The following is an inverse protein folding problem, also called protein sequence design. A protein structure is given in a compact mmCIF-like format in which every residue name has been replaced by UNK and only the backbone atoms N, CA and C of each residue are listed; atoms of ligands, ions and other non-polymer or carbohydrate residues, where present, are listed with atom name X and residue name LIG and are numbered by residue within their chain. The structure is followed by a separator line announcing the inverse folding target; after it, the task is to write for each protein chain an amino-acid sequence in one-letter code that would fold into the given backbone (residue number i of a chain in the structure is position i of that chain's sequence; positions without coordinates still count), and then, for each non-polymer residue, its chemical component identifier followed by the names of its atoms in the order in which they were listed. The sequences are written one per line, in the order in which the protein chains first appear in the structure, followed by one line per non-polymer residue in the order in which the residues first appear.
data_IF_762514599355
#
_entry.id   IF_762514599355
#
_cell.length_a   1.000
_cell.length_b   1.000
_cell.length_c   1.000
_cell.angle_alpha   90.00
_cell.angle_beta   90.00
_cell.angle_gamma   90.00
#
_symmetry.space_group_name_H-M   'P 1'
#
loop_
_entity.id
_entity.type
_entity.pdbx_description
1 polymer ?
#
# COMPACT_ATOMS: atom_id res chain seq x y z
N UNK A 1 -0.20 -7.08 8.79
CA UNK A 1 0.08 -7.08 6.79
C UNK A 1 -0.66 -7.50 6.25
N UNK A 2 -1.14 -7.12 5.08
CA UNK A 2 -1.81 -7.24 4.22
C UNK A 2 -1.13 -7.81 2.85
N UNK A 3 -1.01 -8.67 2.16
CA UNK A 3 -0.11 -8.57 0.72
C UNK A 3 -1.11 -9.48 0.25
N UNK A 4 -1.16 -9.18 -1.44
CA UNK A 4 -1.70 -10.21 -2.40
C UNK A 4 -0.70 -11.49 -3.05
N UNK A 5 -1.43 -12.77 -2.92
CA UNK A 5 -0.13 -14.10 -3.52
C UNK A 5 -1.61 -14.58 -4.65
N UNK A 6 -1.35 -13.95 -6.00
CA UNK A 6 -2.26 -14.04 -6.39
C UNK A 6 -1.60 -13.79 -7.76
N UNK A 7 -1.89 -14.40 -9.38
CA UNK A 7 -1.66 -13.41 -10.27
C UNK A 7 -2.13 -11.99 -10.54
N UNK A 8 -1.11 -10.87 -10.69
CA UNK A 8 -1.42 -9.65 -10.55
C UNK A 8 -1.21 -8.79 -9.20
N UNK A 9 -1.01 -10.29 -8.33
CA UNK A 9 -0.41 -9.75 -6.94
C UNK A 9 -1.29 -8.56 -6.15
N UNK A 10 -0.51 -7.74 -5.65
CA UNK A 10 -1.04 -6.65 -4.72
C UNK A 10 -2.31 -5.68 -5.91
N UNK A 11 -2.44 -5.66 -6.71
CA UNK A 11 -3.46 -5.06 -7.60
C UNK A 11 -4.78 -5.94 -7.94
N UNK A 12 -4.90 -6.99 -7.32
CA UNK A 12 -6.00 -7.63 -7.02
C UNK A 12 -6.95 -7.62 -5.65
N UNK A 13 -5.92 -7.02 -4.84
CA UNK A 13 -6.76 -6.78 -3.50
C UNK A 13 -6.78 -5.32 -2.80
N UNK A 14 -6.55 -4.42 -3.55
CA UNK A 14 -6.12 -3.05 -3.45
C UNK A 14 -7.58 -1.94 -3.65
N UNK A 15 -7.74 -0.98 -3.08
CA UNK A 15 -8.83 -0.34 -3.45
C UNK A 15 -8.98 0.64 -4.88
N UNK A 16 -7.69 0.29 -5.77
CA UNK A 16 -7.27 1.47 -6.88
C UNK A 16 -7.12 2.33 -6.73
N UNK A 17 -6.85 3.03 -5.71
CA UNK A 17 -6.76 4.29 -5.18
C UNK A 17 -5.12 4.49 -6.05
N UNK A 18 -4.83 6.39 -6.86
CA UNK A 18 -3.75 6.26 -7.39
C UNK A 18 -3.44 7.61 -7.56
N UNK A 19 -1.46 8.02 -6.65
CA UNK A 19 -1.13 8.90 -6.85
C UNK A 19 -0.04 8.90 -7.46
N UNK A 20 0.79 10.12 -7.89
CA UNK A 20 1.73 10.02 -8.16
C UNK A 20 2.81 10.24 -7.17
N UNK A 21 3.94 10.16 -6.95
CA UNK A 21 4.86 10.84 -5.71
C UNK A 21 5.45 11.85 -5.50
N UNK A 22 4.82 12.45 -4.34
CA UNK A 22 5.21 13.44 -4.35
C UNK A 22 6.58 14.72 -4.87
N UNK A 23 6.91 15.61 -5.14
CA UNK A 23 8.05 15.97 -5.41
C UNK A 23 8.93 15.84 -4.41
N UNK A 24 8.67 16.32 -2.79
CA UNK A 24 9.93 16.54 -2.17
C UNK A 24 9.88 14.85 -1.15
N UNK A 25 9.34 14.04 -1.66
CA UNK A 25 10.06 12.74 -1.57
C UNK A 25 10.92 12.25 -2.38
N UNK A 26 10.53 12.56 -3.72
CA UNK A 26 11.96 12.01 -4.59
C UNK A 26 12.94 13.00 -4.71
N UNK A 27 13.18 14.31 -4.11
CA UNK A 27 13.91 14.80 -3.46
C UNK A 27 14.67 13.92 -2.82
N UNK A 28 14.00 13.69 -1.62
CA UNK A 28 14.76 12.95 -0.58
C UNK A 28 15.71 11.90 -1.06
N UNK A 29 15.08 11.18 -2.01
CA UNK A 29 15.27 9.90 -2.72
C UNK A 29 16.73 10.34 -2.93
N UNK A 30 16.36 11.35 -3.88
CA UNK A 30 17.70 11.74 -4.52
C UNK A 30 19.20 11.71 -4.02
N UNK A 31 18.87 12.28 -2.93
CA UNK A 31 19.92 13.72 -2.00
C UNK A 31 20.20 12.36 -1.47
N UNK A 32 19.20 11.68 -0.50
CA UNK A 32 20.06 10.38 0.92
C UNK A 32 20.20 9.22 0.04
N UNK A 33 19.66 8.70 -1.12
CA UNK A 33 19.97 7.45 -1.66
C UNK A 33 20.84 7.48 -2.62
N UNK A 34 21.26 8.85 -3.48
CA UNK A 34 21.50 8.89 -4.65
C UNK A 34 20.72 8.20 -5.37
N UNK A 35 19.48 8.25 -5.99
CA UNK A 35 19.02 7.71 -7.00
C UNK A 35 19.08 8.95 -8.09
N UNK A 36 19.84 8.39 -9.16
CA UNK A 36 19.86 9.00 -10.44
C UNK A 36 18.30 9.03 -11.07
N UNK A 37 17.95 10.10 -11.75
CA UNK A 37 17.13 10.02 -13.14
C UNK A 37 16.03 9.54 -12.03
N UNK A 38 15.42 10.63 -10.77
CA UNK A 38 14.23 10.43 -10.42
C UNK A 38 13.93 11.71 -9.99
N UNK A 39 13.19 12.82 -10.87
CA UNK A 39 12.56 13.82 -10.89
C UNK A 39 10.76 14.02 -11.01
N UNK A 40 10.31 14.90 -10.74
CA UNK A 40 8.98 14.80 -11.31
C UNK A 40 9.15 15.04 -12.64
N UNK A 41 9.70 15.57 -13.44
CA UNK A 41 10.19 15.79 -14.66
C UNK A 41 10.25 14.41 -15.44
N UNK A 42 11.38 13.80 -14.67
CA UNK A 42 12.03 12.61 -15.41
C UNK A 42 10.62 11.15 -15.43
N UNK A 43 10.34 11.62 -13.95
CA UNK A 43 8.87 10.25 -13.92
C UNK A 43 7.88 10.52 -15.25
N UNK A 44 7.58 12.25 -15.29
CA UNK A 44 6.09 12.05 -15.65
C UNK A 44 5.70 11.42 -16.81
N UNK A 45 6.75 11.00 -18.15
CA UNK A 45 6.26 10.12 -19.07
C UNK A 45 6.08 8.71 -18.29
N UNK A 46 6.80 8.49 -17.36
CA UNK A 46 6.45 6.67 -16.81
C UNK A 46 4.65 7.08 -16.31
N UNK A 47 5.11 7.99 -15.31
CA UNK A 47 2.90 8.41 -14.85
C UNK A 47 1.86 8.09 -16.03
N UNK A 48 2.34 8.96 -16.70
CA UNK A 48 1.36 8.82 -18.00
C UNK A 48 1.04 7.82 -18.57
N UNK A 49 1.89 7.15 -18.56
CA UNK A 49 1.95 5.94 -19.58
C UNK A 49 1.24 4.84 -18.58
N UNK A 50 1.63 4.72 -17.27
CA UNK A 50 0.97 3.96 -16.35
C UNK A 50 -0.53 4.25 -16.39
N UNK A 51 -0.95 5.68 -16.50
CA UNK A 51 -1.97 5.83 -16.14
C UNK A 51 -3.44 5.73 -17.42
N UNK A 52 -2.89 6.14 -18.48
CA UNK A 52 -3.00 5.37 -19.97
C UNK A 52 -4.02 3.86 -19.45
N UNK A 53 -2.71 3.35 -19.48
CA UNK A 53 -2.68 1.59 -19.27
C UNK A 53 -3.40 1.16 -18.19
N UNK A 54 -3.82 1.74 -16.95
CA UNK A 54 -5.13 1.58 -16.02
C UNK A 54 -6.42 2.18 -16.22
N UNK A 55 -6.19 3.17 -17.19
CA UNK A 55 -7.21 4.05 -16.89
C UNK A 55 -7.81 4.79 -16.04
N UNK A 56 -6.62 5.81 -15.38
CA UNK A 56 -6.65 6.30 -14.52
C UNK A 56 -8.01 8.16 -14.82
N UNK A 57 -8.59 8.02 -13.85
CA UNK A 57 -9.70 8.68 -13.50
C UNK A 57 -10.10 8.79 -12.49
N UNK A 58 -10.70 9.91 -12.72
CA UNK A 58 -12.01 11.21 -11.09
C UNK A 58 -13.02 9.74 -11.41
N UNK A 59 -14.31 9.81 -10.95
CA UNK A 59 -15.36 9.22 -10.91
C UNK A 59 -16.13 9.78 -11.67
N UNK A 60 -16.86 9.16 -12.54
CA UNK A 60 -17.84 10.00 -13.16
C UNK A 60 -19.35 10.45 -12.89
N UNK A 61 -19.45 10.07 -11.61
CA UNK A 61 -20.65 10.77 -10.77
C UNK A 61 -20.53 10.70 -9.54
N UNK A 62 -21.70 10.81 -8.57
CA UNK A 62 -21.22 11.09 -7.42
C UNK A 62 -20.55 10.04 -6.13
N UNK A 63 -19.89 10.40 -5.66
CA UNK A 63 -18.57 10.00 -5.00
C UNK A 63 -19.83 8.86 -3.64
N UNK A 64 -19.21 8.10 -3.08
CA UNK A 64 -20.09 7.07 -1.91
C UNK A 64 -20.43 8.13 -0.84
N UNK A 65 -21.71 7.95 0.03
CA UNK A 65 -21.95 8.96 0.81
C UNK A 65 -21.09 8.32 2.34
N UNK A 66 -20.46 7.67 2.55
CA UNK A 66 -19.09 7.98 3.78
C UNK A 66 -18.00 8.41 3.24
N UNK A 67 -17.58 8.27 2.07
CA UNK A 67 -17.14 9.34 1.53
C UNK A 67 -16.90 10.73 1.89
N UNK A 68 -17.82 11.11 1.26
CA UNK A 68 -18.53 12.86 1.38
C UNK A 68 -18.53 13.10 2.95
N UNK A 69 -19.02 12.18 4.03
CA UNK A 69 -18.89 12.33 5.19
C UNK A 69 -17.35 13.03 5.86
N UNK A 70 -16.53 12.17 5.31
CA UNK A 70 -15.62 12.70 5.56
C UNK A 70 -15.03 13.90 4.76
N UNK A 71 -15.05 14.27 3.66
CA UNK A 71 -14.93 15.63 2.82
C UNK A 71 -15.62 16.65 3.65
N UNK A 72 -17.00 16.15 3.68
CA UNK A 72 -18.02 17.49 4.43
C UNK A 72 -17.39 18.13 5.73
N UNK A 73 -16.96 16.93 6.47
CA UNK A 73 -16.55 17.42 7.96
C UNK A 73 -15.18 18.15 7.79
N UNK A 74 -14.23 17.15 6.86
CA UNK A 74 -12.84 18.53 6.79
C UNK A 74 -13.07 19.63 6.34
N UNK A 75 -14.07 20.09 5.46
CA UNK A 75 -14.78 21.48 5.04
C UNK A 75 -15.12 22.09 5.71
N UNK A 76 -15.57 21.58 6.97
CA UNK A 76 -16.39 21.85 7.90
C UNK A 76 -15.15 22.81 9.13
N UNK A 77 -14.32 21.77 8.95
CA UNK A 77 -12.57 22.43 9.48
C UNK A 77 -11.55 23.62 9.34
N UNK A 78 -12.43 23.55 7.00
CA UNK A 78 -11.61 24.48 6.33
C UNK A 78 -10.30 23.45 6.26
N UNK A 79 -10.24 22.49 6.37
CA UNK A 79 -8.82 21.30 5.97
C UNK A 79 -9.09 20.60 4.32
N UNK A 80 -8.30 20.98 4.13
CA UNK A 80 -8.10 20.71 2.24
C UNK A 80 -8.44 18.82 2.08
N UNK A 81 -9.49 18.62 1.25
CA UNK A 81 -9.99 17.33 1.19
C UNK A 81 -9.65 16.99 -0.58
N UNK A 82 -9.43 16.27 -1.14
CA UNK A 82 -9.66 15.53 -2.39
C UNK A 82 -10.05 14.94 -2.62
N UNK A 83 -10.69 14.82 -3.98
CA UNK A 83 -11.32 13.58 -4.93
C UNK A 83 -9.70 12.52 -5.42
N UNK A 84 -9.31 11.10 -4.97
CA UNK A 84 -8.40 11.26 -5.58
C UNK A 84 -8.44 10.08 -6.74
N UNK A 85 -7.94 10.22 -7.71
CA UNK A 85 -8.35 9.62 -9.06
C UNK A 85 -7.76 7.82 -8.93
N UNK A 86 -8.57 7.44 -9.53
CA UNK A 86 -8.90 5.51 -9.55
C UNK A 86 -8.60 5.16 -10.63
N UNK A 87 -7.64 3.97 -10.72
CA UNK A 87 -7.33 2.88 -12.23
C UNK A 87 -8.75 2.27 -11.96
N UNK A 88 -9.97 2.74 -12.93
CA UNK A 88 -10.85 1.48 -13.34
C UNK A 88 -11.24 2.39 -14.24
N UNK A 89 -11.87 1.55 -15.17
CA UNK A 89 -12.44 1.95 -16.43
C UNK A 89 -13.95 1.93 -16.24
N UNK A 90 -14.92 2.72 -16.70
CA UNK A 90 -16.13 3.17 -16.35
C UNK A 90 -16.40 3.37 -17.65
N UNK A 91 -17.70 2.54 -18.03
CA UNK A 91 -18.90 2.50 -18.69
C UNK A 91 -20.00 3.09 -19.03
N UNK A 92 -20.65 3.54 -20.42
CA UNK A 92 -21.80 4.39 -19.94
C UNK A 92 -22.93 4.19 -18.70
N UNK A 93 -23.06 5.23 -18.20
CA UNK A 93 -23.90 5.18 -16.99
C UNK A 93 -23.18 4.77 -16.06
N UNK A 94 -21.86 3.54 -16.11
CA UNK A 94 -21.54 3.87 -14.33
C UNK A 94 -21.39 4.65 -13.77
N UNK A 95 -22.04 5.03 -12.47
CA UNK A 95 -21.71 6.38 -11.68
C UNK A 95 -20.34 5.90 -10.73
N UNK A 96 -20.30 4.84 -9.81
CA UNK A 96 -19.13 4.80 -8.83
C UNK A 96 -18.61 3.33 -8.98
N UNK A 97 -19.35 2.40 -9.43
CA UNK A 97 -18.41 1.19 -9.87
C UNK A 97 -17.81 0.55 -10.39
N UNK A 98 -17.32 0.66 -11.61
CA UNK A 98 -16.63 1.08 -12.91
C UNK A 98 -15.60 -0.36 -12.72
N UNK A 99 -15.18 -0.90 -13.72
CA UNK A 99 -14.48 -1.85 -13.45
C UNK A 99 -12.44 -1.85 -13.23
N UNK A 100 -12.23 -2.61 -12.00
CA UNK A 100 -11.02 -1.97 -11.66
C UNK A 100 -10.05 -2.05 -12.75
N UNK A 101 -9.29 -1.80 -12.81
CA UNK A 101 -7.93 -2.19 -13.97
C UNK A 101 -6.78 -2.94 -13.50
N UNK A 102 -6.91 -4.05 -12.79
CA UNK A 102 -6.17 -4.78 -11.99
C UNK A 102 -4.96 -5.47 -13.12
N UNK A 103 -3.38 -6.15 -12.84
CA UNK A 103 -2.61 -6.57 -14.03
C UNK A 103 -3.21 -7.65 -14.18
N UNK A 104 -4.39 -8.28 -13.57
CA UNK A 104 -4.91 -9.53 -14.87
C UNK A 104 -6.11 -8.78 -15.68
N UNK A 105 -6.41 -7.84 -15.58
CA UNK A 105 -7.46 -7.12 -16.73
C UNK A 105 -6.35 -6.38 -17.92
N UNK A 106 -5.44 -6.09 -17.73
CA UNK A 106 -4.11 -4.87 -18.32
C UNK A 106 -3.04 -5.89 -19.03
N UNK A 107 -1.84 -5.95 -17.57
CA UNK A 107 -0.76 -5.89 -18.47
C UNK A 107 -0.46 -8.19 -18.51
N UNK A 108 -1.23 -8.77 -18.01
CA UNK A 108 -1.00 -10.05 -17.92
C UNK A 108 -1.70 -10.17 -18.86
N UNK A 109 -2.37 -10.00 -19.48
CA UNK A 109 -3.21 -10.40 -21.29
C UNK A 109 -2.37 -9.87 -22.19
N UNK A 110 -2.03 -8.66 -21.91
CA UNK A 110 -1.25 -8.02 -22.68
C UNK A 110 0.33 -9.01 -22.92
N UNK A 111 1.47 -9.37 -21.81
CA UNK A 111 2.15 -10.25 -21.91
C UNK A 111 1.64 -11.52 -22.29
N UNK A 112 0.59 -12.20 -22.19
CA UNK A 112 0.25 -13.70 -22.87
C UNK A 112 0.11 -13.51 -24.52
N UNK A 113 -0.53 -12.26 -24.61
CA UNK A 113 -0.49 -12.03 -26.15
C UNK A 113 0.58 -11.46 -27.24
N UNK A 114 1.85 -11.07 -26.37
CA UNK A 114 3.02 -11.31 -26.74
C UNK A 114 4.49 -12.54 -26.91
N UNK A 115 3.33 -13.32 -26.55
CA UNK A 115 3.92 -14.70 -26.07
C UNK A 115 4.60 -14.84 -25.37
N UNK A 116 4.37 -14.43 -24.21
CA UNK A 116 4.88 -14.31 -22.60
C UNK A 116 4.20 -15.54 -22.09
N UNK A 117 4.96 -16.63 -20.84
CA UNK A 117 4.31 -17.86 -20.61
C UNK A 117 4.27 -17.72 -19.28
N UNK A 118 2.74 -17.96 -18.45
CA UNK A 118 2.47 -17.80 -17.00
C UNK A 118 2.60 -19.02 -16.65
N UNK A 119 3.31 -18.93 -15.55
CA UNK A 119 3.20 -20.39 -14.82
C UNK A 119 2.36 -19.93 -13.13
N UNK A 120 0.93 -20.40 -13.55
CA UNK A 120 0.45 -20.21 -11.95
C UNK A 120 1.06 -21.08 -10.98
N UNK A 121 0.67 -21.13 -10.11
CA UNK A 121 0.80 -21.72 -8.80
C UNK A 121 2.17 -22.57 -8.72
N UNK A 122 2.66 -22.03 -9.20
CA UNK A 122 4.71 -21.81 -8.77
C UNK A 122 5.27 -20.82 -8.18
N UNK A 123 6.00 -21.13 -7.20
CA UNK A 123 6.37 -20.57 -6.29
C UNK A 123 7.94 -20.69 -6.45
N UNK A 124 9.17 -19.76 -6.48
CA UNK A 124 10.24 -19.93 -6.41
C UNK A 124 10.83 -19.70 -5.60
N UNK A 125 11.81 -20.98 -4.75
CA UNK A 125 11.99 -20.97 -3.31
C UNK A 125 13.62 -20.57 -3.43
N UNK A 126 14.23 -20.91 -4.52
CA UNK A 126 15.50 -20.14 -4.48
C UNK A 126 16.46 -19.95 -6.18
N UNK A 127 17.01 -19.18 -6.10
CA UNK A 127 17.87 -18.25 -7.57
C UNK A 127 19.34 -18.63 -7.02
N UNK A 128 20.11 -19.09 -7.59
CA UNK A 128 21.59 -19.11 -8.22
C UNK A 128 22.15 -18.88 -9.49
N UNK A 129 23.07 -18.34 -9.32
CA UNK A 129 23.93 -18.17 -10.99
C UNK A 129 24.80 -19.11 -10.90
N UNK A 130 25.20 -19.72 -12.20
CA UNK A 130 25.67 -20.90 -11.87
C UNK A 130 26.42 -20.63 -14.20
N UNK A 131 27.56 -20.65 -14.18
CA UNK A 131 27.81 -20.39 -15.51
C UNK A 131 27.18 -19.24 -16.30
N UNK A 132 26.79 -17.99 -15.47
CA UNK A 132 26.36 -16.92 -16.57
C UNK A 132 24.93 -16.94 -16.22
N UNK A 133 24.33 -18.08 -16.08
CA UNK A 133 22.71 -17.78 -16.53
C UNK A 133 22.40 -18.11 -14.49
N UNK A 134 20.78 -17.94 -15.09
CA UNK A 134 19.74 -18.02 -13.19
C UNK A 134 19.47 -19.60 -13.39
N UNK A 135 19.86 -19.81 -12.59
CA UNK A 135 19.22 -21.07 -12.09
C UNK A 135 17.90 -21.42 -11.16
N UNK A 136 16.66 -21.27 -11.48
CA UNK A 136 15.84 -20.81 -10.25
C UNK A 136 15.25 -22.33 -10.04
N UNK A 137 15.24 -22.62 -9.13
CA UNK A 137 13.96 -23.26 -8.41
C UNK A 137 13.30 -22.98 -7.83
N UNK A 138 11.78 -23.59 -8.07
CA UNK A 138 10.48 -23.49 -7.99
C UNK A 138 9.82 -24.86 -7.27
N UNK A 139 8.51 -24.42 -6.84
CA UNK A 139 7.87 -25.68 -6.64
C UNK A 139 6.49 -25.18 -7.38
N UNK A 140 6.18 -26.40 -7.76
CA UNK A 140 5.16 -26.11 -8.54
C UNK A 140 4.00 -26.90 -8.36
N UNK A 141 2.36 -27.07 -7.86
CA UNK A 141 1.73 -27.18 -7.23
C UNK A 141 1.41 -28.84 -8.21
N UNK A 142 1.45 -29.20 -9.25
CA UNK A 142 1.39 -30.35 -10.33
C UNK A 142 2.65 -31.66 -10.31
N UNK A 143 3.64 -30.78 -10.18
CA UNK A 143 4.82 -31.52 -10.63
C UNK A 143 5.73 -31.50 -10.00
N UNK A 144 5.89 -30.65 -8.22
CA UNK A 144 6.55 -30.81 -7.59
C UNK A 144 8.12 -29.81 -7.96
N UNK A 145 9.12 -30.13 -7.80
CA UNK A 145 10.46 -29.37 -7.99
C UNK A 145 10.77 -29.33 -9.13
N UNK A 146 10.55 -28.16 -9.93
CA UNK A 146 11.16 -27.32 -11.11
C UNK A 146 12.39 -26.71 -11.15
N UNK A 147 13.15 -26.57 -12.37
CA UNK A 147 14.16 -25.74 -12.26
C UNK A 147 13.88 -25.31 -13.87
N UNK A 148 14.25 -23.78 -13.87
CA UNK A 148 14.39 -22.65 -14.96
C UNK A 148 15.46 -22.47 -15.16
N UNK A 149 16.02 -22.17 -16.32
CA UNK A 149 17.07 -21.31 -16.53
C UNK A 149 17.16 -20.23 -17.29
N UNK A 150 17.68 -19.16 -17.09
CA UNK A 150 17.51 -17.29 -17.91
C UNK A 150 18.41 -16.85 -17.41
N UNK A 151 18.84 -16.02 -18.61
CA UNK A 151 19.81 -14.70 -18.79
C UNK A 151 19.74 -13.69 -17.50
N UNK A 152 18.70 -13.52 -18.01
CA UNK A 152 18.35 -11.86 -16.98
C UNK A 152 17.14 -12.32 -16.26
N UNK A 153 17.14 -12.01 -15.07
CA UNK A 153 16.16 -12.29 -14.46
C UNK A 153 15.52 -11.05 -13.20
N UNK A 154 14.09 -10.90 -13.36
CA UNK A 154 13.57 -9.65 -13.05
C UNK A 154 12.73 -10.54 -11.63
N UNK A 155 13.31 -10.20 -10.24
CA UNK A 155 12.47 -10.05 -8.82
C UNK A 155 11.57 -9.64 -8.59
N UNK A 156 9.64 -9.80 -8.41
CA UNK A 156 9.06 -8.56 -8.70
C UNK A 156 7.76 -8.93 -7.32
N UNK A 157 9.08 -10.32 -6.26
CA UNK A 157 7.65 -10.21 -4.96
C UNK A 157 7.36 -9.41 -4.22
N UNK A 158 7.58 -8.46 -4.36
CA UNK A 158 7.13 -7.10 -3.42
C UNK A 158 7.99 -7.10 -2.37
N UNK A 159 7.56 -6.12 -1.16
CA UNK A 159 8.65 -5.94 -0.38
C UNK A 159 8.92 -7.07 0.89
N UNK A 160 7.98 -8.15 0.93
CA UNK A 160 8.15 -8.71 1.69
C UNK A 160 8.92 -10.28 1.16
N UNK A 161 8.70 -10.82 -0.09
CA UNK A 161 8.98 -11.95 -0.58
C UNK A 161 10.05 -11.73 -1.58
N UNK A 162 10.39 -10.50 -2.00
CA UNK A 162 11.87 -10.43 -2.83
C UNK A 162 13.16 -10.42 -1.66
N UNK A 163 12.96 -9.59 -0.61
CA UNK A 163 14.11 -9.76 0.50
C UNK A 163 13.85 -11.40 0.96
N UNK A 164 12.92 -12.09 1.03
CA UNK A 164 12.87 -13.43 1.11
C UNK A 164 13.80 -14.36 0.50
N UNK A 165 13.17 -14.54 -0.72
CA UNK A 165 13.73 -14.99 -1.79
C UNK A 165 15.04 -14.72 -1.78
N UNK A 166 15.95 -13.27 -2.18
CA UNK A 166 17.20 -13.28 -2.28
C UNK A 166 17.82 -13.87 -1.02
N UNK A 167 17.60 -13.77 0.39
CA UNK A 167 17.78 -14.42 1.45
C UNK A 167 17.96 -15.21 1.29
N UNK A 168 16.79 -16.70 2.04
CA UNK A 168 17.53 -17.95 0.81
C UNK A 168 18.09 -18.32 -0.01
N UNK A 169 18.28 -17.53 -1.24
CA UNK A 169 19.46 -17.71 -1.76
C UNK A 169 21.02 -16.92 -1.47
N UNK A 170 21.12 -16.90 -0.37
CA UNK A 170 22.39 -16.26 -0.27
C UNK A 170 22.86 -14.94 -0.41
N UNK A 171 21.85 -14.09 -1.34
CA UNK A 171 21.97 -12.65 -1.34
C UNK A 171 21.36 -11.62 -0.67
N UNK A 172 22.60 -11.08 0.39
CA UNK A 172 21.98 -10.65 2.20
C UNK A 172 22.62 -9.10 2.19
N UNK A 173 23.22 -8.26 1.22
CA UNK A 173 23.88 -7.38 1.54
C UNK A 173 22.35 -5.60 1.14
N UNK A 174 22.26 -5.22 1.95
CA UNK A 174 21.43 -4.52 2.37
C UNK A 174 19.90 -4.76 2.10
N UNK A 175 19.52 -6.20 2.08
CA UNK A 175 18.70 -6.96 1.38
C UNK A 175 17.83 -7.23 2.99
N UNK A 176 16.22 -6.66 3.22
CA UNK A 176 15.11 -6.64 3.89
C UNK A 176 15.69 -6.58 5.39
N UNK A 177 16.60 -5.26 5.98
CA UNK A 177 16.88 -4.63 6.94
C UNK A 177 16.41 -3.17 7.16
N UNK A 178 15.64 -2.50 5.71
CA UNK A 178 14.97 -1.43 5.72
C UNK A 178 13.47 -1.81 5.80
N UNK A 179 12.77 -2.51 6.16
CA UNK A 179 11.03 -2.37 5.65
C UNK A 179 10.71 -1.21 6.28
N UNK A 180 10.12 -0.40 4.86
CA UNK A 180 9.18 0.87 5.79
C UNK A 180 7.40 0.42 5.68
N UNK A 181 6.79 1.03 6.43
CA UNK A 181 5.51 0.81 6.18
C UNK A 181 4.59 1.90 6.28
N UNK A 182 3.80 2.13 5.83
CA UNK A 182 2.40 3.13 6.02
C UNK A 182 1.77 2.58 7.23
N UNK A 183 2.00 3.05 8.61
CA UNK A 183 1.17 2.67 9.90
C UNK A 183 0.02 3.52 9.73
N UNK A 184 -1.32 2.46 10.20
CA UNK A 184 -2.86 3.06 9.61
C UNK A 184 -3.57 2.67 11.13
N UNK A 185 -4.16 3.85 11.71
CA UNK A 185 -5.11 3.40 13.11
C UNK A 185 -6.50 3.52 12.48
N UNK A 186 -7.16 3.11 12.74
CA UNK A 186 -8.56 3.10 12.25
C UNK A 186 -9.42 3.73 13.64
N UNK A 187 -10.72 4.23 12.97
CA UNK A 187 -12.14 4.30 13.69
C UNK A 187 -13.15 3.97 12.81
N UNK A 188 -14.11 3.63 13.18
CA UNK A 188 -15.72 3.03 12.96
C UNK A 188 -16.16 4.15 13.44
N UNK A 189 -16.92 5.33 11.96
CA UNK A 189 -17.72 6.10 12.22
C UNK A 189 -19.50 6.11 12.37
N UNK A 190 -20.30 5.79 13.38
CA UNK A 190 -21.69 5.90 13.19
C UNK A 190 -22.12 7.03 12.97
N UNK A 191 -23.49 7.14 11.74
CA UNK A 191 -24.22 8.43 11.33
C UNK A 191 -25.90 7.90 11.34
N UNK A 192 -26.77 9.04 11.63
CA UNK A 192 -27.81 9.15 11.81
C UNK A 192 -28.55 8.71 10.24
N UNK A 193 -27.29 8.91 9.33
CA UNK A 193 -27.78 8.64 7.72
C UNK A 193 -27.55 6.93 7.48
N UNK A 194 -27.99 6.65 6.18
CA UNK A 194 -27.44 5.89 5.58
C UNK A 194 -26.10 5.84 4.63
N UNK A 195 -24.82 5.70 5.22
CA UNK A 195 -23.70 5.99 5.01
C UNK A 195 -22.77 5.22 3.69
N UNK A 196 -23.70 3.29 4.08
CA UNK A 196 -22.84 2.35 3.77
C UNK A 196 -23.99 1.57 2.38
N UNK A 197 -23.73 0.56 2.14
CA UNK A 197 -24.49 -0.05 1.14
C UNK A 197 -23.71 -1.10 0.06
N UNK A 198 -24.42 -2.43 -0.12
CA UNK A 198 -23.76 -3.55 -1.01
C UNK A 198 -22.85 -2.78 -2.35
N UNK A 199 -23.13 -1.63 -2.52
CA UNK A 199 -22.70 -0.66 -4.11
C UNK A 199 -22.05 0.60 -3.73
N UNK A 200 -21.87 0.48 -2.37
CA UNK A 200 -21.03 1.71 -1.83
C UNK A 200 -19.89 2.55 -3.16
N UNK A 201 -19.19 1.26 -3.51
CA UNK A 201 -18.50 1.50 -4.28
C UNK A 201 -17.01 1.71 -3.39
N UNK A 202 -15.88 2.06 -4.28
CA UNK A 202 -14.81 2.47 -3.25
C UNK A 202 -14.48 4.16 -2.78
N UNK A 203 -14.35 4.54 -1.84
CA UNK A 203 -14.33 5.66 -1.39
C UNK A 203 -13.46 6.55 -1.61
N UNK A 204 -13.17 7.46 -2.30
CA UNK A 204 -12.72 8.79 -2.99
C UNK A 204 -11.76 9.79 -2.32
N UNK A 205 -12.03 10.04 -1.27
CA UNK A 205 -11.63 11.58 -0.87
C UNK A 205 -10.67 11.01 0.13
N UNK A 206 -9.96 12.23 0.37
CA UNK A 206 -8.75 11.67 1.40
C UNK A 206 -8.49 13.28 1.96
N UNK A 207 -8.01 13.60 2.91
CA UNK A 207 -7.81 14.76 3.89
C UNK A 207 -6.26 14.63 3.78
N UNK A 208 -5.49 15.72 2.53
CA UNK A 208 -4.12 16.20 2.50
C UNK A 208 -4.11 17.02 3.57
N UNK A 209 -4.75 17.79 4.34
CA UNK A 209 -4.11 19.12 5.21
C UNK A 209 -2.70 18.99 5.75
N UNK A 210 -2.78 17.99 6.50
CA UNK A 210 -1.34 17.43 6.97
C UNK A 210 -0.92 16.40 6.47
N UNK A 211 -0.86 16.43 5.08
CA UNK A 211 0.30 15.68 4.37
C UNK A 211 1.82 16.68 4.57
N UNK A 212 2.87 15.35 4.09
CA UNK A 212 3.02 14.18 3.80
C UNK A 212 2.97 13.19 5.43
N UNK A 213 3.05 14.06 6.51
CA UNK A 213 3.50 13.42 7.94
C UNK A 213 1.98 12.28 8.10
N UNK A 214 0.60 13.13 7.93
CA UNK A 214 -0.75 12.43 7.83
C UNK A 214 -1.66 12.46 6.76
N UNK A 215 -2.43 11.64 6.65
CA UNK A 215 -3.39 11.78 5.85
C UNK A 215 -4.83 10.85 6.28
N UNK A 216 -5.98 11.21 5.99
CA UNK A 216 -7.16 10.69 6.96
C UNK A 216 -7.95 9.86 5.01
N UNK A 217 -8.65 9.08 5.41
CA UNK A 217 -9.43 8.60 4.33
C UNK A 217 -10.38 7.45 4.87
N UNK A 218 -10.96 7.33 3.84
CA UNK A 218 -12.28 6.01 4.09
C UNK A 218 -12.17 4.71 3.52
N UNK A 219 -12.31 3.97 4.40
CA UNK A 219 -11.70 2.57 3.70
C UNK A 219 -12.97 1.90 3.36
N UNK A 220 -13.26 0.45 2.46
CA UNK A 220 -14.54 -0.27 1.88
C UNK A 220 -14.52 -0.89 3.62
N UNK A 221 -16.51 -0.81 3.80
CA UNK A 221 -16.55 -1.09 4.70
C UNK A 221 -17.93 -2.01 4.79
N UNK A 222 -17.59 -2.94 4.27
CA UNK A 222 -18.11 -4.94 3.89
C UNK A 222 -18.69 -4.73 5.66
N UNK A 223 -19.66 -5.96 6.13
CA UNK A 223 -19.65 -6.06 7.53
C UNK A 223 -18.48 -7.29 8.05
N UNK A 224 -18.09 -7.32 7.46
CA UNK A 224 -16.49 -8.50 7.65
C UNK A 224 -15.64 -7.67 8.16
N UNK A 225 -15.46 -6.12 7.25
CA UNK A 225 -14.50 -5.60 7.45
C UNK A 225 -14.82 -4.54 8.53
N UNK A 226 -16.22 -3.98 8.84
CA UNK A 226 -16.37 -3.74 10.09
C UNK A 226 -16.86 -3.99 11.30
N UNK A 227 -16.55 -5.57 11.47
CA UNK A 227 -16.50 -6.03 12.40
C UNK A 227 -15.49 -6.55 13.05
N UNK A 228 -13.84 -6.71 11.65
CA UNK A 228 -12.76 -6.61 12.52
C UNK A 228 -12.77 -5.11 12.57
N UNK A 229 -13.03 -4.26 12.13
CA UNK A 229 -12.21 -2.84 12.43
C UNK A 229 -12.87 -2.56 13.94
N UNK A 230 -14.11 -3.49 14.51
CA UNK A 230 -14.73 -3.17 15.37
C UNK A 230 -14.28 -3.68 16.78
N UNK A 231 -13.19 -5.20 16.90
CA UNK A 231 -12.10 -5.75 17.60
C UNK A 231 -12.00 -5.25 18.93
N UNK A 232 -12.02 -4.02 19.03
CA UNK A 232 -11.78 -2.83 20.36
C UNK A 232 -13.31 -2.91 21.32
N UNK A 233 -14.27 -3.31 20.35
CA UNK A 233 -15.28 -2.69 20.80
C UNK A 233 -16.50 -3.97 20.85
N UNK A 234 -16.50 -5.26 21.41
CA UNK A 234 -17.08 -6.11 21.17
C UNK A 234 -18.66 -6.17 21.19
N UNK A 235 -19.38 -5.27 22.02
CA UNK A 235 -20.94 -4.81 22.06
C UNK A 235 -21.18 -4.48 20.36
N UNK A 236 -20.45 -3.47 19.97
CA UNK A 236 -20.89 -3.05 19.00
C UNK A 236 -20.25 -4.16 17.53
N UNK A 237 -19.55 -4.72 17.77
CA UNK A 237 -19.24 -5.86 16.62
C UNK A 237 -20.40 -6.90 16.69
N UNK A 238 -21.13 -7.14 17.43
CA UNK A 238 -22.53 -8.01 17.65
C UNK A 238 -23.59 -7.68 17.09
N UNK A 239 -23.76 -5.92 16.77
CA UNK A 239 -24.52 -5.07 16.09
C UNK A 239 -24.42 -5.09 14.89
N UNK A 240 -23.31 -5.17 14.26
CA UNK A 240 -23.05 -4.70 13.18
C UNK A 240 -24.27 -5.19 12.01
N UNK A 241 -24.37 -6.20 12.06
CA UNK A 241 -25.21 -7.09 10.93
C UNK A 241 -26.68 -5.86 11.27
N UNK A 242 -27.11 -5.46 11.86
CA UNK A 242 -28.56 -4.48 12.05
C UNK A 242 -28.23 -3.48 11.91
N UNK A 243 -27.16 -3.01 12.16
CA UNK A 243 -26.64 -1.60 11.95
C UNK A 243 -25.22 -0.99 11.18
N UNK A 244 -25.14 -2.07 10.03
CA UNK A 244 -24.18 -1.22 9.40
C UNK A 244 -24.07 -0.46 7.87
N UNK A 245 -25.29 -0.54 7.56
CA UNK A 245 -25.59 0.65 6.68
C UNK A 245 -25.43 1.99 7.28
N UNK A 246 -25.44 2.53 8.31
CA UNK A 246 -24.87 3.51 9.54
C UNK A 246 -23.75 3.41 9.76
N UNK A 247 -22.92 2.61 9.30
CA UNK A 247 -21.37 2.66 9.27
C UNK A 247 -20.53 2.91 8.54
N UNK A 248 -19.52 3.59 8.83
CA UNK A 248 -18.11 3.59 7.59
C UNK A 248 -16.86 3.56 8.25
N UNK A 249 -15.69 2.67 8.29
CA UNK A 249 -14.69 2.48 8.49
C UNK A 249 -13.90 3.68 7.97
N UNK A 250 -12.88 4.39 8.69
CA UNK A 250 -12.00 5.84 7.98
C UNK A 250 -10.45 5.49 8.58
N UNK A 251 -9.91 5.98 8.72
CA UNK A 251 -8.17 5.58 8.90
C UNK A 251 -7.42 7.00 8.88
N UNK A 252 -7.02 7.35 9.89
CA UNK A 252 -5.12 7.27 9.96
C UNK A 252 -4.38 7.09 9.12
N UNK A 253 -3.80 7.63 8.34
CA UNK A 253 -2.45 6.54 7.96
C UNK A 253 -1.08 7.83 8.18
N UNK A 254 -0.06 7.34 8.48
CA UNK A 254 1.04 8.07 8.71
C UNK A 254 2.10 7.72 7.60
N UNK A 255 3.06 8.52 7.39
CA UNK A 255 4.38 8.34 6.54
C UNK A 255 5.28 7.52 7.20
N UNK A 256 5.62 7.58 8.74
CA UNK A 256 5.98 6.98 9.67
C UNK A 256 7.41 6.74 9.59
N UNK A 257 8.06 6.78 10.78
CA UNK A 257 9.95 6.94 10.76
C UNK A 257 10.38 4.80 11.00
N UNK A 258 8.82 4.58 11.23
CA UNK A 258 9.78 3.40 12.22
C UNK A 258 10.29 2.33 11.32
N UNK A 259 10.71 1.32 11.09
CA UNK A 259 11.93 0.34 10.56
C UNK A 259 11.68 -1.37 10.99
N UNK A 260 11.44 -1.98 9.85
CA UNK A 260 11.15 -3.46 10.00
C UNK A 260 12.01 -4.50 9.35
N UNK A 261 12.54 -5.80 9.33
CA UNK A 261 13.55 -6.62 9.06
C UNK A 261 12.27 -7.68 8.30
N UNK A 262 12.79 -8.00 7.44
CA UNK A 262 12.43 -9.24 6.77
C UNK A 262 13.35 -10.57 6.96
N UNK A 263 13.03 -11.64 7.35
CA UNK A 263 14.23 -12.86 7.81
C UNK A 263 13.87 -14.15 7.09
N UNK A 264 14.40 -14.64 6.38
CA UNK A 264 14.15 -15.76 5.69
C UNK A 264 14.68 -16.80 7.14
N UNK A 265 13.19 -17.60 7.14
CA UNK A 265 13.75 -18.47 8.21
C UNK A 265 13.93 -20.26 7.72
N UNK A 266 14.99 -20.44 8.28
CA UNK A 266 15.19 -22.17 7.95
C UNK A 266 13.62 -22.79 8.26
N UNK A 267 13.35 -23.94 7.18
CA UNK A 267 12.38 -25.19 7.22
C UNK A 267 10.91 -24.05 6.80
N UNK A 268 10.66 -22.69 7.01
CA UNK A 268 9.44 -21.74 7.24
C UNK A 268 9.56 -21.62 5.41
N UNK A 269 8.15 -21.28 4.99
CA UNK A 269 7.64 -20.96 3.86
C UNK A 269 7.62 -19.66 3.82
N UNK A 270 7.16 -18.92 4.88
CA UNK A 270 6.95 -17.70 5.41
C UNK A 270 8.23 -16.85 5.79
N UNK A 271 8.56 -15.47 5.80
CA UNK A 271 9.39 -15.25 6.64
C UNK A 271 8.81 -14.76 7.66
N UNK A 272 10.26 -14.26 8.43
CA UNK A 272 9.64 -13.51 9.87
C UNK A 272 9.89 -11.88 9.30
N UNK A 273 8.55 -11.21 9.65
CA UNK A 273 8.72 -10.03 9.47
C UNK A 273 8.95 -9.23 11.30
N UNK A 274 9.50 -8.27 11.17
CA UNK A 274 9.40 -7.93 12.24
C UNK A 274 9.35 -6.06 11.97
N UNK A 275 8.87 -4.96 12.69
CA UNK A 275 8.41 -3.67 12.42
C UNK A 275 8.45 -3.22 13.65
N UNK A 276 9.24 -2.14 13.73
CA UNK A 276 9.05 -1.50 15.27
C UNK A 276 8.74 -0.02 14.66
N UNK A 277 7.32 0.19 15.39
CA UNK A 277 7.14 2.34 15.66
C UNK A 277 7.78 2.91 16.85
N UNK A 278 8.29 3.80 16.27
CA UNK A 278 9.28 4.90 17.10
C UNK A 278 8.19 5.59 18.24
N UNK A 279 8.84 6.48 19.00
CA UNK A 279 7.85 7.31 19.87
C UNK A 279 7.02 8.14 18.79
N UNK A 280 8.00 8.62 18.43
CA UNK A 280 7.45 9.99 16.99
C UNK A 280 6.07 9.33 16.03
N UNK A 281 5.99 7.69 15.56
CA UNK A 281 5.04 7.22 15.22
C UNK A 281 3.64 6.83 15.81
N UNK A 282 3.96 6.82 17.32
CA UNK A 282 3.35 6.55 18.49
C UNK A 282 2.36 8.13 18.60
N UNK A 283 3.12 9.01 18.19
CA UNK A 283 2.32 10.24 18.90
C UNK A 283 1.92 10.81 17.57
N UNK A 284 2.29 10.38 16.25
CA UNK A 284 1.74 11.04 14.89
C UNK A 284 0.50 10.27 14.90
N UNK A 285 0.25 8.82 15.12
CA UNK A 285 -0.43 8.24 14.84
C UNK A 285 -2.09 8.35 16.00
N UNK A 286 -1.61 9.32 17.35
CA UNK A 286 -2.66 9.37 17.85
C UNK A 286 -3.02 10.90 17.84
N UNK A 287 -2.11 11.73 17.36
CA UNK A 287 -2.53 12.75 16.76
C UNK A 287 -3.33 13.13 15.53
N UNK A 288 -3.37 11.75 14.56
CA UNK A 288 -4.32 11.15 13.50
C UNK A 288 -5.27 10.90 13.86
N UNK A 289 -5.34 9.98 14.94
CA UNK A 289 -6.71 9.73 15.13
C UNK A 289 -7.43 10.57 16.24
N UNK A 290 -6.96 11.46 16.65
CA UNK A 290 -7.89 13.07 17.28
C UNK A 290 -8.12 13.43 16.21
N UNK A 291 -7.13 14.06 14.91
CA UNK A 291 -7.83 15.31 13.95
C UNK A 291 -8.87 14.33 13.31
N UNK A 292 -8.51 12.87 12.71
CA UNK A 292 -9.78 12.41 12.44
C UNK A 292 -11.22 12.57 12.65
N UNK A 293 -11.18 12.26 14.49
CA UNK A 293 -12.23 11.91 15.27
C UNK A 293 -12.80 12.86 15.36
N UNK A 294 -12.19 14.97 15.14
CA UNK A 294 -12.51 15.84 15.11
C UNK A 294 -13.14 16.08 13.33
N UNK A 295 -13.02 15.62 12.40
CA UNK A 295 -13.05 15.74 10.64
C UNK A 295 -14.68 15.29 10.51
N UNK A 296 -14.81 13.86 11.85
CA UNK A 296 -16.06 12.63 11.61
C UNK A 296 -17.15 13.25 12.08
N UNK A 297 -17.06 14.27 13.79
CA UNK A 297 -17.54 15.00 14.63
C UNK A 297 -19.01 15.89 13.66
N UNK A 298 -17.23 16.70 12.92
CA UNK A 298 -17.82 17.40 11.99
C UNK A 298 -18.56 17.55 10.87
N UNK A 299 -18.22 16.41 10.25
CA UNK A 299 -19.38 15.87 9.61
C UNK A 299 -20.59 14.96 9.97
N UNK A 300 -20.58 14.94 10.97
CA UNK A 300 -22.25 14.50 11.45
C UNK A 300 -22.25 13.13 12.19
N UNK A 301 -20.89 12.79 12.59
CA UNK A 301 -20.90 11.08 13.41
C UNK A 301 -21.44 11.47 14.81
N UNK A 302 -22.49 10.23 15.00
CA UNK A 302 -23.12 10.83 16.26
C UNK A 302 -22.26 9.37 17.55
N UNK A 303 -21.32 8.67 16.95
CA UNK A 303 -20.70 8.19 18.05
C UNK A 303 -19.42 7.73 16.95
N UNK A 304 -18.33 7.12 17.40
CA UNK A 304 -16.78 6.71 16.77
C UNK A 304 -16.61 5.99 17.79
N UNK A 305 -15.56 4.58 16.93
CA UNK A 305 -15.05 3.68 17.75
C UNK A 305 -13.92 3.32 17.25
N UNK A 306 -12.95 3.90 18.26
CA UNK A 306 -11.31 4.13 17.78
C UNK A 306 -11.08 2.75 18.13
N UNK A 307 -9.93 2.20 17.13
CA UNK A 307 -9.60 0.86 16.67
C UNK A 307 -8.12 1.24 18.15
N UNK A 308 -8.38 1.63 19.04
CA UNK A 308 -7.32 1.66 20.33
C UNK A 308 -8.16 0.42 21.16
N UNK A 309 -7.41 -0.55 22.07
CA UNK A 309 -7.53 -1.06 22.94
C UNK A 309 -8.20 -0.63 24.28
N UNK A 310 -8.64 -0.74 24.90
CA UNK A 310 -9.75 -0.07 26.07
C UNK A 310 -9.64 1.20 25.96
N UNK A 311 -9.84 1.93 24.60
CA UNK A 311 -10.61 3.33 24.46
C UNK A 311 -12.19 2.85 24.18
N UNK A 312 -13.00 3.86 24.90
CA UNK A 312 -14.11 4.20 25.31
C UNK A 312 -14.82 4.55 23.32
N UNK A 313 -15.92 4.67 23.62
CA UNK A 313 -16.83 4.93 22.67
C UNK A 313 -16.83 6.31 22.64
N UNK A 314 -16.62 7.14 21.46
CA UNK A 314 -16.69 8.75 21.77
C UNK A 314 -18.35 9.15 21.17
N UNK A 315 -19.22 10.17 21.77
CA UNK A 315 -20.23 10.28 21.86
C UNK A 315 -20.46 12.01 21.20
N UNK A 316 -19.46 12.59 21.85
CA UNK A 316 -19.64 13.78 21.51
C UNK A 316 -18.11 14.56 21.10
N UNK A 317 -17.75 15.97 20.93
CA UNK A 317 -16.38 16.42 20.73
C UNK A 317 -15.35 16.46 22.09
N UNK A 318 -16.55 16.86 22.99
CA UNK A 318 -15.62 16.79 24.19
C UNK A 318 -14.49 15.52 24.59
N UNK A 319 -15.51 14.26 23.95
CA UNK A 319 -14.86 13.21 24.52
C UNK A 319 -13.77 12.94 23.66
N UNK A 320 -13.39 13.50 22.88
CA UNK A 320 -11.50 13.58 21.99
C UNK A 320 -10.77 13.80 23.36
N UNK A 321 -10.85 14.48 24.36
CA UNK A 321 -9.52 14.50 25.49
C UNK A 321 -9.38 13.20 25.92
N UNK A 322 -10.26 12.06 26.27
CA UNK A 322 -10.04 10.60 26.35
C UNK A 322 -9.56 10.22 25.48
N UNK A 323 -8.91 10.34 24.22
CA UNK A 323 -8.21 9.92 22.92
C UNK A 323 -6.40 10.27 23.89
N UNK A 324 -6.03 9.00 24.03
CA UNK A 324 -4.28 9.18 24.34
C UNK A 324 -3.56 9.89 23.45
N UNK A 325 -2.89 10.85 24.21
CA UNK A 325 -1.37 11.73 23.31
C UNK A 325 -0.58 10.78 22.62
N UNK A 326 0.01 9.74 22.89
CA UNK A 326 0.78 8.30 22.23
C UNK A 326 -0.39 7.19 22.34
N UNK A 327 0.08 6.53 21.12
CA UNK A 327 -0.44 5.46 21.18
C UNK A 327 0.17 4.32 21.77
N UNK A 328 -0.72 3.31 23.20
CA UNK A 328 0.14 2.36 23.90
C UNK A 328 1.08 1.32 23.15
N UNK A 329 1.60 0.96 23.42
CA UNK A 329 3.07 -0.29 22.75
C UNK A 329 2.03 -1.44 22.93
N UNK A 330 1.69 -2.23 21.85
CA UNK A 330 0.65 -3.53 21.40
C UNK A 330 -0.55 -3.26 21.82
N UNK A 331 -1.33 -1.82 22.05
CA UNK A 331 -2.64 -1.34 22.92
C UNK A 331 -3.72 -0.87 21.01
N UNK A 332 -2.97 -0.85 20.20
CA UNK A 332 -3.51 -0.49 18.82
C UNK A 332 -3.63 -1.46 17.95
N UNK A 333 -4.98 -1.35 17.74
CA UNK A 333 -5.32 -2.54 15.91
C UNK A 333 -4.92 -1.68 14.91
N UNK A 334 -3.50 -2.09 14.97
CA UNK A 334 -2.86 -1.26 13.63
C UNK A 334 -3.17 -2.22 12.29
N UNK A 335 -2.89 -1.78 11.28
CA UNK A 335 -3.15 -2.19 9.92
C UNK A 335 -2.35 -1.76 8.35
N UNK A 336 -1.80 -2.51 8.17
CA UNK A 336 -1.51 -1.96 6.61
C UNK A 336 -1.21 -2.73 5.94
N UNK A 337 -1.49 -2.15 4.52
CA UNK A 337 -1.73 -2.79 2.74
C UNK A 337 -0.23 -2.19 2.41
N UNK A 338 0.36 -1.42 2.67
CA UNK A 338 1.78 -0.49 2.03
C UNK A 338 2.85 -0.67 2.82
N UNK A 339 3.24 -1.73 2.13
CA UNK A 339 4.67 -2.29 2.69
C UNK A 339 6.21 -1.71 1.27
N UNK A 340 7.38 -1.38 2.01
CA UNK A 340 7.97 -0.89 0.51
C UNK A 340 9.44 -1.31 1.72
N UNK A 341 10.46 -0.83 0.79
CA UNK A 341 12.00 0.00 1.11
C UNK A 341 12.91 -1.66 1.59
N UNK A 342 12.11 -2.65 1.07
CA UNK A 342 13.14 -3.43 2.02
C UNK A 342 14.68 -3.97 1.03
N UNK A 343 14.62 -3.26 -0.21
CA UNK A 343 15.65 -3.56 -0.99
C UNK A 343 15.93 -1.97 -1.98
N UNK A 344 16.13 -1.09 -0.71
CA UNK A 344 16.55 -0.13 -1.52
C UNK A 344 16.88 0.25 -2.89
N UNK A 345 17.04 1.57 -3.95
CA UNK A 345 17.31 1.74 -5.02
C UNK A 345 18.26 2.66 -4.80
N UNK A 346 19.60 2.62 -5.27
CA UNK A 346 20.32 4.48 -5.35
C UNK A 346 21.60 3.81 -5.44
N UNK A 347 22.67 4.62 -5.77
CA UNK A 347 24.02 4.58 -5.75
C UNK A 347 24.64 4.53 -4.60
N UNK A 348 24.33 4.98 -3.84
CA UNK A 348 24.66 4.09 -1.96
C UNK A 348 24.72 3.08 -1.90
N UNK A 349 25.68 2.49 -2.36
CA UNK A 349 25.99 0.76 -2.13
C UNK A 349 26.01 0.90 -0.37
N UNK A 350 26.15 1.89 0.54
CA UNK A 350 26.27 1.55 1.96
C UNK A 350 24.37 1.25 2.91
N UNK A 351 23.43 2.09 1.39
CA UNK A 351 22.14 1.87 2.10
C UNK A 351 21.56 0.74 1.17
N UNK A 352 22.04 0.95 -0.23
CA UNK A 352 20.99 0.66 -1.35
C UNK A 352 21.46 -1.07 -1.64
N UNK A 353 20.36 -1.74 -2.16
CA UNK A 353 20.49 -3.28 -2.69
C UNK A 353 20.61 -3.11 -3.90
N UNK A 354 20.16 -1.70 -4.84
CA UNK A 354 20.33 -2.11 -5.85
C UNK A 354 21.00 -0.63 -6.98
N UNK A 355 21.32 -0.35 -7.85
CA UNK A 355 21.38 0.77 -8.89
C UNK A 355 19.85 1.68 -8.84
N UNK A 356 20.20 3.19 -9.26
CA UNK A 356 18.94 3.31 -9.89
C UNK A 356 18.12 2.86 -10.50
N UNK A 357 18.30 2.05 -11.04
CA UNK A 357 17.29 1.42 -12.39
C UNK A 357 17.02 -0.09 -11.57
N UNK A 358 17.11 -0.89 -10.84
CA UNK A 358 16.95 -1.97 -10.24
C UNK A 358 17.93 -3.12 -10.01
N UNK A 359 18.65 -2.97 -10.70
CA UNK A 359 19.96 -3.61 -11.16
C UNK A 359 20.81 -3.94 -9.60
N UNK A 360 20.97 -5.51 -8.99
CA UNK A 360 20.93 -5.98 -8.03
C UNK A 360 22.68 -5.68 -7.89
N UNK A 361 23.37 -4.49 -6.95
CA UNK A 361 24.74 -4.50 -6.66
C UNK A 361 25.59 -5.57 -6.96
N UNK A 362 26.36 -6.05 -7.60
CA UNK A 362 27.26 -7.13 -7.19
C UNK A 362 26.44 -8.39 -8.75
N UNK A 363 25.73 -7.81 -9.14
CA UNK A 363 24.97 -8.61 -10.17
C UNK A 363 24.88 -8.24 -11.41
N UNK A 364 25.28 -8.65 -12.68
CA UNK A 364 24.92 -8.18 -13.99
C UNK A 364 23.64 -8.25 -14.69
N UNK A 365 23.07 -8.90 -14.53
CA UNK A 365 21.55 -9.57 -15.21
C UNK A 365 20.30 -9.89 -14.05
N UNK A 366 20.04 -9.98 -12.71
CA UNK A 366 20.07 -9.58 -11.50
C UNK A 366 18.73 -8.58 -11.55
N UNK A 367 17.63 -7.94 -11.22
CA UNK A 367 17.08 -7.14 -11.21
C UNK A 367 15.52 -6.80 -10.11
N UNK A 368 15.42 -6.50 -9.66
CA UNK A 368 14.56 -6.11 -8.50
C UNK A 368 13.45 -4.87 -9.24
N UNK A 369 12.36 -5.71 -9.25
CA UNK A 369 11.28 -4.19 -9.71
C UNK A 369 9.76 -3.88 -9.35
N UNK A 370 9.89 -4.25 -7.76
CA UNK A 370 8.54 -4.33 -7.02
C UNK A 370 8.79 -2.50 -5.95
N UNK A 371 7.31 -2.74 -5.09
CA UNK A 371 7.47 -1.97 -4.00
C UNK A 371 9.13 -2.40 -3.20
N UNK A 372 9.62 -3.21 -2.94
CA UNK A 372 11.07 -3.26 -2.07
C UNK A 372 11.95 -2.26 -2.76
N UNK A 373 12.07 -1.53 -3.44
CA UNK A 373 13.00 -0.86 -4.25
C UNK A 373 12.89 1.09 -3.66
N UNK A 374 11.31 1.11 -3.49
CA UNK A 374 11.54 2.58 -2.73
C UNK A 374 11.86 2.74 -1.82
N UNK A 375 12.52 3.79 -1.44
CA UNK A 375 13.48 4.22 -0.62
C UNK A 375 13.21 4.48 0.91
N UNK A 376 11.78 5.21 0.44
CA UNK A 376 11.51 5.61 2.06
C UNK A 376 10.03 5.23 1.93
N UNK A 377 8.86 5.12 2.82
CA UNK A 377 7.46 5.64 2.20
C UNK A 377 7.34 7.23 1.63
N UNK A 378 6.14 6.97 0.43
CA UNK A 378 5.94 7.34 -0.60
C UNK A 378 4.88 8.63 0.49
N UNK A 379 4.27 8.33 1.19
CA UNK A 379 3.45 9.19 2.50
C UNK A 379 2.15 9.41 1.23
N UNK A 380 1.91 8.33 -0.03
CA UNK A 380 0.45 8.41 -0.58
C UNK A 380 0.49 7.47 -0.98
N UNK A 381 -0.79 6.67 -1.43
CA UNK A 381 -0.98 5.16 -1.64
C UNK A 381 0.26 4.93 -3.04
N UNK A 382 1.22 4.23 -2.49
CA UNK A 382 2.06 3.41 -3.51
C UNK A 382 2.09 3.09 -5.15
N UNK A 383 0.44 2.47 -5.32
CA UNK A 383 0.65 1.91 -6.62
C UNK A 383 1.54 2.40 -7.88
N UNK A 384 0.74 4.10 -7.68
CA UNK A 384 1.19 5.00 -9.04
C UNK A 384 2.88 4.95 -8.56
N UNK A 385 3.44 5.40 -8.06
CA UNK A 385 4.95 5.46 -7.88
C UNK A 385 5.23 4.13 -8.17
N UNK A 386 4.88 2.62 -7.73
CA UNK A 386 5.54 1.42 -8.15
C UNK A 386 5.78 1.42 -9.88
N UNK A 387 4.53 1.82 -9.96
CA UNK A 387 4.26 1.17 -11.44
C UNK A 387 4.70 2.17 -12.60
N UNK A 388 5.43 3.28 -12.51
CA UNK A 388 6.13 4.57 -13.09
C UNK A 388 7.76 3.75 -12.64
N UNK A 389 8.37 3.60 -11.57
CA UNK A 389 9.23 2.83 -11.13
C UNK A 389 9.88 2.17 -12.11
N UNK A 390 9.02 1.04 -12.28
CA UNK A 390 9.13 -0.30 -12.70
C UNK A 390 8.89 0.26 -14.13
N UNK A 391 8.12 0.74 -14.83
CA UNK A 391 8.14 1.10 -16.12
C UNK A 391 9.54 1.82 -16.81
N UNK A 392 9.96 2.71 -16.06
CA UNK A 392 11.10 3.58 -16.32
C UNK A 392 12.53 2.53 -16.28
N UNK A 393 12.44 1.81 -15.13
CA UNK A 393 13.58 1.08 -14.99
C UNK A 393 13.63 -0.30 -16.29
N UNK A 394 12.74 -0.87 -16.86
CA UNK A 394 12.42 -1.54 -17.67
C UNK A 394 12.58 -0.97 -19.00
N UNK A 395 12.58 -0.26 -19.24
CA UNK A 395 12.74 1.15 -20.16
C UNK A 395 14.15 1.19 -20.95
N UNK A 396 14.72 1.30 -19.44
CA UNK A 396 16.50 1.89 -19.49
C UNK A 396 16.98 0.28 -19.43
N UNK A 397 16.43 -0.78 -19.25
CA UNK A 397 17.01 -1.79 -19.44
C UNK A 397 16.66 -2.24 -20.95
N UNK A 398 15.60 -1.71 -21.56
CA UNK A 398 15.56 -2.49 -23.56
C UNK A 398 16.67 -1.35 -24.05
N UNK A 399 16.95 -0.38 -23.30
CA UNK A 399 17.52 0.66 -24.33
C UNK A 399 19.43 -0.04 -24.61
N UNK A 400 19.52 -0.93 -23.65
CA UNK A 400 20.80 -1.82 -23.46
C UNK A 400 20.88 -2.27 -24.62
#
# INVERSE_FOLDING_TARGET
YVEGRCVGGGSEINSGLYHRTPPEILETWRREFRVEDLTEESLRPHFEACERDVSVSLLPGHAPRASLKLHEGAGALGWKSVEVPRWFRYGPGDSNTGKRQSMTETFVPRFLNAGGKLMPRTRVDTIRQEHGRWQIQADHASTSLITISAETLFVCGGAVQTPALLRRSGITRNIGNSLRLHPTVKVVAQFPDLVNSTEMGVPVHQVKEFAPRVSFGCSISTPPYLALSLLDHPNQTQEVAKVWPHLATYYAMITGEGRGTVRALPRFRDPLVRYRLNGNDRRDLADGLRKLSEALFAGGATALYPGVTNCPSLREPDDLSKLPNELPSGMGNLMTIHLFSSCPMGEDQSKCATDSFGRAHGFKNLYLNDASLLCTAPGVNPQGSIMAIAQRNVRRFLRK
#
